data_IF_048512845192
#
_entry.id   IF_048512845192
#
_cell.length_a   1.000
_cell.length_b   1.000
_cell.length_c   1.000
_cell.angle_alpha   90.00
_cell.angle_beta   90.00
_cell.angle_gamma   90.00
#
_symmetry.space_group_name_H-M   'P 1'
#
loop_
_entity.id
_entity.type
_entity.pdbx_description
1 polymer ?
#
# COMPACT_ATOMS: atom_id res chain seq x y z
N UNK A 1 -9.74 44.55 -24.16
CA UNK A 1 -10.71 43.44 -23.84
C UNK A 1 -10.21 42.27 -24.30
N UNK A 2 -9.32 41.55 -23.46
CA UNK A 2 -8.91 39.45 -24.33
C UNK A 2 -8.79 38.78 -23.24
N UNK A 3 -10.03 38.28 -22.83
CA UNK A 3 -10.40 37.16 -22.04
C UNK A 3 -9.33 35.63 -22.20
N UNK A 4 -7.97 35.76 -21.98
CA UNK A 4 -7.52 34.29 -22.20
C UNK A 4 -8.16 33.50 -21.29
N UNK A 5 -8.81 32.49 -21.40
CA UNK A 5 -9.22 31.00 -20.65
C UNK A 5 -8.26 30.61 -20.56
N UNK A 6 -8.36 30.41 -19.32
CA UNK A 6 -6.96 29.86 -18.41
C UNK A 6 -7.39 28.62 -17.96
N UNK A 7 -6.58 27.31 -18.99
CA UNK A 7 -6.55 26.14 -18.47
C UNK A 7 -6.53 25.70 -17.26
N UNK A 8 -7.15 25.78 -15.87
CA UNK A 8 -7.38 25.29 -14.53
C UNK A 8 -5.87 24.07 -15.15
N UNK A 9 -4.82 24.50 -14.78
CA UNK A 9 -4.08 23.42 -14.00
C UNK A 9 -4.28 23.48 -12.79
N UNK A 10 -4.74 22.00 -11.89
CA UNK A 10 -4.35 21.66 -10.85
C UNK A 10 -3.52 22.06 -10.02
N UNK A 11 -3.35 22.76 -9.76
CA UNK A 11 -1.97 23.59 -9.15
C UNK A 11 -2.46 23.07 -7.37
N UNK A 12 -0.95 22.68 -7.28
CA UNK A 12 -1.11 22.33 -5.83
C UNK A 12 -1.69 23.62 -4.67
N UNK A 13 -2.34 23.11 -3.40
CA UNK A 13 -2.00 24.54 -2.54
C UNK A 13 -0.63 25.30 -2.82
N UNK A 14 -1.05 26.36 -2.43
CA UNK A 14 0.35 27.41 -1.79
C UNK A 14 0.64 28.16 -3.60
N UNK A 15 0.36 27.56 -4.99
CA UNK A 15 0.91 28.24 -6.54
C UNK A 15 0.51 30.08 -6.37
N UNK A 16 -0.33 30.12 -5.44
CA UNK A 16 -0.28 31.20 -5.80
C UNK A 16 -0.34 32.80 -4.98
N UNK A 17 1.56 32.22 -4.64
CA UNK A 17 1.52 33.23 -3.51
C UNK A 17 3.07 33.86 -3.86
N UNK A 18 2.72 35.06 -4.78
CA UNK A 18 3.76 36.16 -4.88
C UNK A 18 5.05 35.95 -3.99
N UNK A 19 5.97 35.45 -4.54
CA UNK A 19 7.76 35.94 -4.26
C UNK A 19 8.40 36.10 -2.83
N UNK A 20 7.54 35.54 -1.96
CA UNK A 20 8.01 35.90 -0.51
C UNK A 20 8.58 34.51 0.26
N UNK A 21 7.72 33.48 -0.28
CA UNK A 21 7.62 32.31 0.51
C UNK A 21 9.44 31.99 -0.70
N UNK A 22 10.20 31.44 0.14
CA UNK A 22 11.41 30.24 -0.54
C UNK A 22 10.82 29.25 -1.55
N UNK A 23 11.14 29.50 -2.86
CA UNK A 23 10.39 28.24 -3.68
C UNK A 23 11.14 26.84 -3.08
N UNK A 24 10.38 25.68 -2.99
CA UNK A 24 10.38 24.16 -1.98
C UNK A 24 11.67 23.94 -2.89
N UNK A 25 12.60 23.73 -2.62
CA UNK A 25 13.59 23.25 -3.38
C UNK A 25 13.17 21.77 -3.78
N UNK A 26 13.60 21.88 -5.12
CA UNK A 26 13.30 19.98 -5.68
C UNK A 26 13.68 19.06 -4.88
N UNK A 27 14.65 19.03 -3.49
CA UNK A 27 15.03 18.42 -2.71
C UNK A 27 13.64 18.35 -1.57
N UNK A 28 12.48 19.25 -1.33
CA UNK A 28 11.78 19.24 -0.29
C UNK A 28 10.77 18.54 -0.81
N UNK A 29 10.45 18.80 -2.30
CA UNK A 29 9.13 18.20 -3.06
C UNK A 29 9.52 16.70 -3.02
N UNK A 30 10.80 16.38 -3.40
CA UNK A 30 11.44 14.70 -3.83
C UNK A 30 11.11 14.42 -2.10
N UNK A 31 11.77 14.60 -1.19
CA UNK A 31 11.59 14.13 0.09
C UNK A 31 10.25 14.20 0.69
N UNK A 32 9.24 14.65 0.61
CA UNK A 32 7.96 14.51 0.97
C UNK A 32 7.05 13.12 -0.33
N UNK A 33 7.74 13.30 -1.33
CA UNK A 33 7.29 11.61 -2.56
C UNK A 33 7.71 10.71 -2.06
N UNK A 34 9.10 10.44 -1.57
CA UNK A 34 9.12 9.17 -0.64
C UNK A 34 8.77 8.82 0.93
N UNK A 35 7.89 9.94 1.33
CA UNK A 35 7.42 9.63 2.45
C UNK A 35 5.93 9.07 2.16
N UNK A 36 5.20 9.64 0.95
CA UNK A 36 4.08 9.24 0.51
C UNK A 36 3.99 8.10 -0.41
N UNK A 37 5.10 7.30 -0.86
CA UNK A 37 5.61 5.98 -1.10
C UNK A 37 5.57 5.27 0.07
N UNK A 38 6.08 5.70 1.25
CA UNK A 38 6.07 4.61 2.50
C UNK A 38 4.59 4.13 2.86
N UNK A 39 3.71 5.91 2.79
CA UNK A 39 2.47 5.00 3.11
C UNK A 39 1.73 4.46 2.44
N UNK A 40 2.05 4.31 1.31
CA UNK A 40 1.34 3.54 -0.34
C UNK A 40 1.39 2.57 0.11
N UNK A 41 2.87 2.06 0.68
CA UNK A 41 4.06 0.53 0.98
C UNK A 41 3.18 0.33 2.08
N UNK A 42 2.55 1.13 3.45
CA UNK A 42 1.81 0.26 4.41
C UNK A 42 0.61 0.14 4.42
N UNK A 43 -0.30 1.32 3.33
CA UNK A 43 -1.84 0.45 3.07
C UNK A 43 -1.87 -0.81 1.97
N UNK A 44 -0.56 -0.74 0.87
CA UNK A 44 -0.36 -2.08 0.65
C UNK A 44 -0.56 -3.52 1.74
N UNK A 45 0.86 -2.99 2.35
CA UNK A 45 0.90 -3.92 3.83
C UNK A 45 -0.30 -4.42 4.02
N UNK A 46 -1.32 -3.33 4.91
CA UNK A 46 -2.22 -3.94 5.30
C UNK A 46 -3.71 -4.84 4.52
N UNK A 47 -3.25 -4.25 3.39
CA UNK A 47 -4.34 -4.97 2.29
C UNK A 47 -3.81 -6.23 2.18
N UNK A 48 -2.48 -6.89 1.96
CA UNK A 48 -2.11 -8.03 1.92
C UNK A 48 -2.33 -8.86 2.94
N UNK A 49 -2.17 -8.28 3.94
CA UNK A 49 -2.23 -9.53 5.20
C UNK A 49 -3.74 -9.40 5.67
N UNK A 50 -4.57 -8.03 5.34
CA UNK A 50 -6.10 -7.93 5.48
C UNK A 50 -6.85 -9.44 4.60
N UNK A 51 -6.00 -9.49 3.43
CA UNK A 51 -6.44 -11.02 2.01
C UNK A 51 -6.15 -12.13 2.68
N UNK A 52 -5.18 -12.45 3.10
CA UNK A 52 -4.77 -13.68 3.70
C UNK A 52 -5.29 -13.57 4.98
N UNK A 53 -5.56 -12.69 5.77
CA UNK A 53 -6.28 -12.84 7.12
C UNK A 53 -7.71 -13.10 6.96
N UNK A 54 -8.28 -12.84 6.07
CA UNK A 54 -9.65 -13.36 5.82
C UNK A 54 -9.78 -14.32 5.17
N UNK A 55 -8.61 -14.58 3.85
CA UNK A 55 -8.93 -16.18 3.71
C UNK A 55 -8.34 -17.39 4.58
N UNK A 56 -7.53 -17.02 5.34
CA UNK A 56 -7.57 -17.84 6.78
C UNK A 56 -8.52 -18.16 7.65
N UNK A 57 -9.38 -16.72 8.32
CA UNK A 57 -10.86 -16.76 8.71
C UNK A 57 -11.43 -17.63 7.62
N UNK A 58 -11.74 -17.41 6.79
CA UNK A 58 -13.27 -18.49 5.97
C UNK A 58 -12.32 -19.69 5.80
N UNK A 59 -11.26 -20.43 5.73
CA UNK A 59 -10.68 -21.19 5.31
C UNK A 59 -10.51 -22.37 6.86
N UNK A 60 -10.35 -22.17 7.56
CA UNK A 60 -9.78 -22.41 9.25
C UNK A 60 -10.33 -22.07 10.10
N UNK A 61 -10.25 -20.52 10.47
CA UNK A 61 -10.85 -19.65 11.87
C UNK A 61 -12.51 -20.00 11.49
N UNK A 62 -13.03 -19.77 10.57
CA UNK A 62 -14.26 -19.90 10.51
C UNK A 62 -15.00 -20.94 10.94
N UNK A 63 -14.74 -22.22 9.79
CA UNK A 63 -14.82 -23.58 10.60
C UNK A 63 -14.70 -24.01 11.50
N UNK A 64 -13.53 -23.98 11.86
CA UNK A 64 -13.09 -24.11 13.55
C UNK A 64 -14.08 -23.82 14.37
N UNK A 65 -14.70 -22.38 14.63
CA UNK A 65 -15.78 -22.12 15.67
C UNK A 65 -16.92 -21.95 15.41
N UNK A 66 -17.39 -22.02 13.99
CA UNK A 66 -18.69 -22.82 14.01
C UNK A 66 -19.07 -24.27 13.88
N UNK A 67 -18.07 -25.45 14.18
CA UNK A 67 -18.22 -26.67 14.54
C UNK A 67 -18.48 -27.15 13.12
N UNK A 68 -17.85 -26.26 12.34
CA UNK A 68 -17.96 -27.15 10.80
C UNK A 68 -17.11 -28.36 10.38
N UNK A 69 -16.20 -28.57 11.11
CA UNK A 69 -15.02 -29.27 10.71
C UNK A 69 -15.18 -30.92 10.29
N UNK A 70 -15.07 -30.77 9.37
CA UNK A 70 -15.12 -32.42 9.02
C UNK A 70 -14.60 -33.10 9.82
N UNK A 71 -14.69 -34.43 10.28
CA UNK A 71 -13.45 -35.24 10.72
C UNK A 71 -12.61 -35.62 9.92
N UNK A 72 -12.59 -35.75 8.62
CA UNK A 72 -12.06 -35.91 7.58
C UNK A 72 -10.92 -35.19 7.50
N UNK A 73 -10.97 -33.81 7.33
CA UNK A 73 -9.82 -32.50 7.14
C UNK A 73 -8.88 -32.40 8.15
N UNK A 74 -7.69 -32.88 7.61
CA UNK A 74 -6.72 -32.44 7.80
C UNK A 74 -6.46 -30.78 8.51
N UNK A 75 -6.06 -30.29 9.67
CA UNK A 75 -5.63 -28.87 9.85
C UNK A 75 -4.78 -28.22 8.82
N UNK A 76 -3.66 -29.11 8.65
CA UNK A 76 -2.20 -28.75 7.66
C UNK A 76 -3.11 -28.92 6.67
N UNK A 77 -4.36 -29.57 5.60
CA UNK A 77 -4.59 -29.15 4.57
C UNK A 77 -5.20 -27.91 4.02
N UNK A 78 -6.12 -27.47 5.31
CA UNK A 78 -6.94 -26.58 5.56
C UNK A 78 -5.83 -25.40 5.72
N UNK A 79 -4.82 -25.16 6.20
CA UNK A 79 -3.75 -24.18 6.03
C UNK A 79 -2.90 -23.74 4.29
N UNK A 80 -2.68 -25.22 3.75
CA UNK A 80 -2.48 -25.46 2.77
C UNK A 80 -3.39 -24.27 1.38
N UNK A 81 -4.76 -24.96 1.31
CA UNK A 81 -6.10 -24.03 1.04
C UNK A 81 -5.92 -22.69 1.16
N UNK A 82 -5.19 -22.02 2.09
CA UNK A 82 -5.09 -20.67 2.82
C UNK A 82 -4.35 -20.01 2.02
N UNK A 83 -2.86 -21.04 1.57
CA UNK A 83 -2.02 -20.24 0.79
C UNK A 83 -2.23 -20.30 -0.45
N UNK A 84 -2.55 -21.53 -0.90
CA UNK A 84 -2.83 -21.41 -2.36
C UNK A 84 -4.13 -20.96 -2.93
N UNK A 85 -5.13 -20.72 -2.15
CA UNK A 85 -6.37 -19.87 -2.36
C UNK A 85 -6.32 -18.56 -3.38
N UNK A 86 -7.31 -18.24 -3.59
CA UNK A 86 -6.80 -17.08 -4.98
C UNK A 86 -6.89 -15.96 -4.20
N UNK A 87 -7.23 -15.69 -2.84
CA UNK A 87 -7.29 -14.37 -1.88
C UNK A 87 -5.64 -14.00 -1.13
N UNK A 88 -5.41 -15.97 -1.21
CA UNK A 88 -3.58 -16.12 -0.86
C UNK A 88 -3.21 -15.54 -1.37
N UNK A 89 -3.03 -15.45 -2.74
CA UNK A 89 -2.13 -15.82 -3.64
C UNK A 89 -1.55 -14.27 -3.94
N UNK A 90 -3.23 -13.75 -4.29
CA UNK A 90 -3.30 -12.12 -3.98
C UNK A 90 -2.67 -11.23 -3.38
N UNK A 91 -2.85 -12.16 -2.27
CA UNK A 91 -2.75 -10.77 -0.86
C UNK A 91 -0.96 -11.02 -0.72
N UNK A 92 -0.57 -12.42 -1.19
CA UNK A 92 1.22 -12.69 -1.04
C UNK A 92 1.36 -11.97 -2.16
N UNK A 93 1.03 -11.74 -3.38
CA UNK A 93 1.87 -10.65 -4.21
C UNK A 93 1.30 -8.80 -4.06
N UNK A 94 0.57 -9.04 -3.31
CA UNK A 94 0.31 -7.72 -2.97
C UNK A 94 1.48 -7.18 -1.78
N UNK A 95 1.57 -8.20 -0.97
CA UNK A 95 2.82 -8.34 0.55
C UNK A 95 4.45 -7.97 -0.30
N UNK A 96 4.22 -8.23 -1.25
CA UNK A 96 5.79 -8.73 -2.18
C UNK A 96 5.67 -7.25 -3.02
N UNK A 97 5.23 -6.60 -3.65
CA UNK A 97 4.47 -5.30 -4.00
C UNK A 97 5.20 -4.30 -3.16
N UNK A 98 4.18 -4.69 -1.82
CA UNK A 98 4.48 -3.68 -0.46
C UNK A 98 5.94 -3.66 -0.01
N UNK A 99 6.16 -5.05 -0.15
CA UNK A 99 7.73 -4.55 0.29
C UNK A 99 9.00 -3.96 -0.74
N UNK A 100 8.67 -4.45 -1.99
CA UNK A 100 9.87 -3.93 -2.95
C UNK A 100 9.52 -2.29 -2.82
N UNK A 101 8.47 -1.84 -2.60
CA UNK A 101 8.07 0.17 -3.01
C UNK A 101 8.63 0.23 -1.22
N UNK A 102 8.09 -0.23 -0.25
CA UNK A 102 8.74 0.04 1.26
C UNK A 102 10.75 0.20 1.29
N UNK A 103 11.12 -0.88 0.93
CA UNK A 103 12.44 -1.03 0.95
C UNK A 103 13.00 0.17 -0.17
N UNK A 104 12.51 0.35 -1.52
CA UNK A 104 12.73 1.13 -2.24
C UNK A 104 12.56 2.87 -1.83
N UNK A 105 11.14 3.05 -1.39
CA UNK A 105 11.25 4.48 -0.77
C UNK A 105 12.19 4.63 0.09
N UNK A 106 12.52 3.70 1.27
CA UNK A 106 13.39 3.67 2.72
C UNK A 106 15.10 4.11 1.92
N UNK A 107 14.97 2.83 0.79
CA UNK A 107 16.91 3.43 -0.28
C UNK A 107 16.64 4.96 -0.43
N UNK A 108 15.78 5.48 -1.29
CA UNK A 108 15.84 6.82 -1.85
C UNK A 108 15.61 7.91 -1.10
N UNK A 109 15.28 7.74 0.21
CA UNK A 109 14.70 8.41 1.18
C UNK A 109 16.48 8.87 2.16
N UNK A 110 16.72 7.26 2.26
CA UNK A 110 18.15 7.61 2.87
C UNK A 110 19.44 8.45 1.95
N UNK A 111 19.35 7.82 1.05
CA UNK A 111 20.19 8.24 0.01
C UNK A 111 20.88 10.05 -0.51
N UNK A 112 19.41 10.39 -0.36
CA UNK A 112 18.97 12.00 -0.54
C UNK A 112 19.15 12.48 0.86
N UNK A 113 19.76 12.02 1.71
CA UNK A 113 19.41 12.29 3.01
C UNK A 113 21.07 12.18 3.82
N UNK A 114 21.65 11.31 3.27
CA UNK A 114 23.07 11.13 3.61
C UNK A 114 24.40 12.00 2.61
#
# INVERSE_FOLDING_TARGET
>A
MNTVFGLSRLAPPGWNQDGTAIPPTLIELTAKRWKGLLLVGYAFLIAGFGLIGLQLWNGLYGPLFNGQLRLEQSPVAMLGEVVTGAAGIVGAIILAFALAVLIYARFMAWWRHG
#
